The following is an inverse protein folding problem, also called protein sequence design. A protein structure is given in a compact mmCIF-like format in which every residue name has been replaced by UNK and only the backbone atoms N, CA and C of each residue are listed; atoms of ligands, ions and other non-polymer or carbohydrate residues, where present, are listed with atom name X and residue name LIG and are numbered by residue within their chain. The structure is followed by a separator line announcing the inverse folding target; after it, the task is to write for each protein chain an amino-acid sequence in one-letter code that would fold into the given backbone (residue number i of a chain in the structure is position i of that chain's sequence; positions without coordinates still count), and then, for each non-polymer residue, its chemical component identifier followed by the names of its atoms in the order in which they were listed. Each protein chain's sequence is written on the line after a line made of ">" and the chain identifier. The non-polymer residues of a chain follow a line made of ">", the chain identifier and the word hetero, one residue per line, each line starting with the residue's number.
data_IF_645881279249
#
_entry.id   IF_645881279249
#
_cell.length_a   1.000
_cell.length_b   1.000
_cell.length_c   1.000
_cell.angle_alpha   90.00
_cell.angle_beta   90.00
_cell.angle_gamma   90.00
#
_symmetry.space_group_name_H-M   'P 1'
#
loop_
_entity.id
_entity.type
_entity.pdbx_description
1 polymer ?
#
# COMPACT_ATOMS: atom_id res chain seq x y z
N UNK A 1 14.41 -2.14 4.66
CA UNK A 1 13.89 -2.56 4.26
C UNK A 1 13.89 -3.21 3.27
N UNK A 2 13.19 -4.47 3.15
CA UNK A 2 12.92 -5.81 2.50
C UNK A 2 11.72 -6.08 1.57
N UNK A 3 10.89 -6.19 0.38
CA UNK A 3 9.84 -6.87 0.17
C UNK A 3 10.06 -7.53 -1.15
N UNK A 4 8.71 -8.42 -1.07
CA UNK A 4 8.99 -9.53 -2.40
C UNK A 4 9.33 -8.56 -3.75
N UNK A 5 9.69 -10.11 -4.96
CA UNK A 5 9.95 -9.57 -6.22
C UNK A 5 9.42 -8.07 -6.62
N UNK A 6 10.08 -7.34 -7.69
CA UNK A 6 9.64 -6.04 -8.16
C UNK A 6 8.00 -5.82 -8.39
N UNK A 7 7.10 -6.99 -9.64
CA UNK A 7 6.57 -7.27 -10.23
C UNK A 7 5.32 -7.56 -8.87
N UNK A 8 5.72 -8.52 -8.21
CA UNK A 8 4.92 -9.09 -7.15
C UNK A 8 4.54 -8.11 -6.14
N UNK A 9 5.39 -7.28 -5.66
CA UNK A 9 5.40 -6.16 -4.95
C UNK A 9 4.06 -5.12 -5.89
N UNK A 10 4.45 -4.91 -6.72
CA UNK A 10 3.47 -4.34 -7.41
C UNK A 10 1.80 -4.28 -7.38
N UNK A 11 1.96 -5.88 -8.16
CA UNK A 11 -0.01 -6.07 -7.52
C UNK A 11 0.05 -6.02 -6.52
N UNK A 12 0.70 -6.53 -5.44
CA UNK A 12 0.20 -6.63 -4.30
C UNK A 12 -0.25 -5.22 -3.62
N UNK A 13 0.64 -4.52 -4.01
CA UNK A 13 0.55 -2.88 -3.14
C UNK A 13 -1.00 -2.20 -4.05
N UNK A 14 -1.21 -2.27 -5.43
CA UNK A 14 -1.92 -1.88 -5.55
C UNK A 14 -3.69 -2.49 -5.30
N UNK A 15 -3.37 -3.93 -5.60
CA UNK A 15 -4.88 -4.74 -4.72
C UNK A 15 -5.35 -4.26 -3.43
N UNK A 16 -4.28 -3.60 -2.63
CA UNK A 16 -4.04 -3.54 -1.30
C UNK A 16 -4.91 -1.93 -1.10
N UNK A 17 -4.44 -1.38 -2.25
CA UNK A 17 -4.95 0.12 -2.13
C UNK A 17 -6.42 0.24 -2.89
N UNK A 18 -6.59 -0.70 -3.45
CA UNK A 18 -8.12 -0.52 -4.22
C UNK A 18 -9.22 -1.25 -2.74
N UNK A 19 -8.19 -2.22 -2.19
CA UNK A 19 -9.42 -2.58 -1.21
C UNK A 19 -9.34 -1.92 0.03
N UNK A 20 -8.31 -1.10 0.36
CA UNK A 20 -8.80 0.45 1.17
C UNK A 20 -9.42 1.51 0.64
N UNK A 21 -9.32 1.75 -0.64
CA UNK A 21 -10.27 2.24 -0.93
C UNK A 21 -11.41 1.93 -0.81
N UNK A 22 -11.90 0.83 -1.25
CA UNK A 22 -13.58 0.15 -1.57
C UNK A 22 -14.36 0.01 0.03
N UNK A 23 -13.15 0.14 1.24
CA UNK A 23 -13.76 0.20 2.38
C UNK A 23 -14.07 1.41 3.32
N UNK A 24 -13.45 2.71 2.91
CA UNK A 24 -13.48 3.81 3.43
C UNK A 24 -14.21 4.77 2.71
N UNK A 25 -14.46 6.34 3.41
CA UNK A 25 -14.68 7.12 3.11
C UNK A 25 -13.62 8.44 2.37
N UNK A 26 -13.02 8.35 1.47
CA UNK A 26 -12.23 9.04 1.13
C UNK A 26 -12.24 10.26 0.65
N UNK A 27 -12.16 11.30 0.18
CA UNK A 27 -12.15 12.75 -0.62
C UNK A 27 -11.66 12.55 -2.35
N UNK A 28 -12.95 13.08 -2.84
CA UNK A 28 -12.81 12.64 -3.95
C UNK A 28 -11.37 13.59 -4.94
N UNK A 29 -11.01 12.64 -6.22
CA UNK A 29 -9.98 13.55 -6.78
C UNK A 29 -8.87 12.22 -6.35
N UNK A 30 -7.64 12.92 -7.03
CA UNK A 30 -6.47 12.20 -6.75
C UNK A 30 -5.94 12.12 -5.44
N UNK A 31 -5.12 11.48 -5.24
CA UNK A 31 -4.54 11.21 -3.70
C UNK A 31 -3.34 10.34 -4.31
N UNK A 32 -2.58 10.26 -2.99
CA UNK A 32 -1.27 9.53 -2.80
C UNK A 32 -1.36 8.43 -1.30
N UNK A 33 -0.93 7.40 -1.80
CA UNK A 33 -0.91 6.12 -1.16
C UNK A 33 -0.36 6.98 0.55
N UNK A 34 0.96 7.57 0.94
CA UNK A 34 1.22 8.09 1.61
C UNK A 34 0.24 8.85 2.16
N UNK A 35 -0.86 9.78 1.64
CA UNK A 35 -1.18 11.24 2.28
C UNK A 35 -2.75 10.39 3.15
N UNK A 36 -3.19 9.08 2.00
CA UNK A 36 -4.74 8.83 2.98
C UNK A 36 -4.59 7.19 3.54
N UNK A 37 -3.38 6.95 3.36
CA UNK A 37 -2.65 5.47 4.15
C UNK A 37 -1.80 5.50 5.28
N UNK A 38 -1.05 6.74 5.20
CA UNK A 38 0.17 7.10 5.64
C UNK A 38 1.38 6.39 5.59
N UNK A 39 2.65 6.75 6.10
CA UNK A 39 3.66 6.63 5.63
C UNK A 39 4.09 4.67 5.99
N UNK A 40 3.16 4.21 7.24
CA UNK A 40 2.91 2.73 7.68
C UNK A 40 2.37 1.49 6.37
N UNK A 41 1.40 2.36 5.50
CA UNK A 41 1.12 1.61 4.48
C UNK A 41 1.84 0.34 3.48
N UNK A 42 2.81 1.05 3.57
CA UNK A 42 3.66 -0.43 2.50
C UNK A 42 4.22 -1.20 3.50
N UNK A 43 4.24 -1.12 4.72
CA UNK A 43 4.26 -2.74 5.59
C UNK A 43 3.34 -3.14 5.55
N UNK A 44 1.96 -3.25 5.34
CA UNK A 44 0.55 -4.15 5.14
C UNK A 44 1.00 -5.01 3.75
N UNK A 45 1.94 -4.53 3.01
CA UNK A 45 2.03 -5.23 1.71
C UNK A 45 2.94 -6.49 2.06
N UNK A 46 2.11 -7.71 1.45
CA UNK A 46 2.82 -8.94 1.71
C UNK A 46 4.71 -8.97 1.56
N UNK A 47 5.13 -9.58 2.46
CA UNK A 47 6.68 -9.88 2.41
C UNK A 47 7.38 -8.81 2.17
N UNK A 48 6.39 -7.46 2.86
CA UNK A 48 7.73 -6.49 2.92
C UNK A 48 7.93 -6.30 4.82
N UNK A 49 9.10 -6.18 5.25
CA UNK A 49 9.48 -5.70 6.47
C UNK A 49 10.85 -5.04 6.81
N UNK A 50 10.92 -4.33 7.53
CA UNK A 50 12.36 -3.07 8.33
C UNK A 50 13.35 -4.29 8.04
N UNK A 51 14.03 -3.97 8.15
CA UNK A 51 15.57 -5.01 8.50
C UNK A 51 16.48 -4.27 9.81
N UNK A 52 17.07 -4.91 10.78
CA UNK A 52 17.42 -4.59 11.55
C UNK A 52 18.70 -3.97 11.28
#
# INVERSE_FOLDING_TARGET
>A
MRCAEAYEFTVESALAAVAKVGKGKFQAGFTTPGKVFGSKFVLEIPGTKILP
#
